data_IF_484399530539
#
_entry.id   IF_484399530539
#
_cell.length_a   1.000
_cell.length_b   1.000
_cell.length_c   1.000
_cell.angle_alpha   90.00
_cell.angle_beta   90.00
_cell.angle_gamma   90.00
#
_symmetry.space_group_name_H-M   'P 1'
#
loop_
_entity.id
_entity.type
_entity.pdbx_description
1 polymer ?
#
# COMPACT_ATOMS: atom_id res chain seq x y z
N UNK A 1 17.01 18.78 3.33
CA UNK A 1 16.65 17.73 3.97
C UNK A 1 15.81 17.26 2.63
N UNK A 2 16.10 15.72 2.81
CA UNK A 2 14.97 15.28 1.65
C UNK A 2 13.73 14.78 2.72
N UNK A 3 12.39 15.79 2.73
CA UNK A 3 11.55 15.81 3.59
C UNK A 3 10.69 14.13 3.12
N UNK A 4 11.15 13.05 4.23
CA UNK A 4 10.42 12.00 3.67
C UNK A 4 9.21 11.61 4.73
N UNK A 5 7.82 11.80 4.06
CA UNK A 5 6.47 11.11 4.37
C UNK A 5 6.19 9.74 4.88
N UNK A 6 5.54 9.71 5.30
CA UNK A 6 5.09 7.60 5.40
C UNK A 6 3.34 7.91 5.50
N UNK A 7 2.54 7.11 4.52
CA UNK A 7 1.40 6.78 4.58
C UNK A 7 1.08 5.11 5.23
N UNK A 8 0.19 4.71 6.23
CA UNK A 8 -0.17 3.51 6.20
C UNK A 8 -1.73 3.44 6.01
N UNK A 9 -2.05 2.08 4.89
CA UNK A 9 -3.36 2.09 5.28
C UNK A 9 -4.20 2.90 3.66
N UNK A 10 -2.88 3.03 2.55
CA UNK A 10 -2.93 3.83 1.67
C UNK A 10 -3.72 3.39 0.63
N UNK A 11 -4.40 2.52 0.74
CA UNK A 11 -5.28 1.81 -0.51
C UNK A 11 -4.91 2.15 -1.52
N UNK A 12 -5.38 2.71 -2.83
CA UNK A 12 -5.20 3.30 -3.92
C UNK A 12 -4.53 4.46 -4.04
N UNK A 13 -5.01 5.30 -2.91
CA UNK A 13 -3.58 6.53 -2.92
C UNK A 13 -1.97 6.40 -2.52
N UNK A 14 -1.72 6.70 -3.74
CA UNK A 14 -0.12 6.93 -3.53
C UNK A 14 0.44 7.81 -4.04
N UNK A 15 0.78 9.15 -3.60
CA UNK A 15 1.36 9.73 -4.11
C UNK A 15 3.28 9.52 -4.02
N UNK A 16 3.48 10.39 -5.36
CA UNK A 16 4.95 9.65 -5.77
C UNK A 16 6.35 10.23 -4.47
N UNK A 17 5.97 11.40 -4.19
CA UNK A 17 6.44 12.18 -3.07
C UNK A 17 6.55 11.29 -1.74
N UNK A 18 5.62 10.35 -1.31
CA UNK A 18 5.42 9.52 -0.02
C UNK A 18 6.09 8.09 -0.28
N UNK A 19 6.31 7.94 1.44
CA UNK A 19 5.97 6.28 0.93
C UNK A 19 4.82 5.41 1.44
N UNK A 20 4.67 4.56 0.68
CA UNK A 20 3.18 4.03 0.60
C UNK A 20 3.13 2.65 1.03
N UNK A 21 2.45 2.73 2.44
CA UNK A 21 2.00 1.24 2.59
C UNK A 21 0.67 0.86 2.96
N UNK A 22 0.32 -0.66 2.69
CA UNK A 22 -0.63 -1.09 2.26
C UNK A 22 -0.66 -2.75 2.93
N UNK A 23 -1.53 -3.46 3.80
CA UNK A 23 -1.76 -4.58 4.47
C UNK A 23 -2.50 -5.45 3.93
N UNK A 24 -3.52 -4.98 2.68
CA UNK A 24 -4.80 -5.68 2.72
C UNK A 24 -4.55 -6.69 1.73
N UNK A 25 -5.31 -8.37 1.89
CA UNK A 25 -5.01 -9.32 1.25
C UNK A 25 -4.97 -8.79 -0.09
N UNK A 26 -5.87 -8.05 -0.57
CA UNK A 26 -5.35 -8.00 -2.41
C UNK A 26 -4.64 -7.39 -2.70
N UNK A 27 -3.69 -6.43 -1.90
CA UNK A 27 -2.53 -5.90 -2.63
C UNK A 27 -1.73 -7.06 -2.51
N UNK A 28 -1.48 -8.13 -1.58
CA UNK A 28 -0.77 -9.45 -1.38
C UNK A 28 -0.89 -10.27 -2.26
N UNK A 29 -2.06 -10.43 -2.64
CA UNK A 29 -2.66 -11.58 -3.88
C UNK A 29 -2.11 -10.90 -5.41
N UNK A 30 -2.29 -9.38 -5.54
CA UNK A 30 -2.11 -8.87 -6.63
C UNK A 30 -0.77 -8.89 -7.00
N UNK A 31 0.44 -8.82 -5.89
CA UNK A 31 1.74 -9.13 -6.00
C UNK A 31 2.49 -10.58 -6.05
N UNK A 32 1.21 -11.58 -5.99
CA UNK A 32 2.25 -13.10 -6.13
C UNK A 32 2.64 -13.19 -7.62
N UNK A 33 3.85 -13.46 -8.11
CA UNK A 33 4.13 -13.54 -9.59
C UNK A 33 3.01 -14.44 -10.54
N UNK A 34 2.56 -15.80 -9.66
CA UNK A 34 1.55 -16.68 -10.83
C UNK A 34 -0.02 -15.94 -10.57
N UNK A 35 -0.12 -16.14 -9.04
CA UNK A 35 -1.57 -15.76 -8.91
C UNK A 35 -2.19 -14.82 -9.59
N UNK A 36 -1.29 -13.43 -9.05
CA UNK A 36 -1.52 -11.96 -9.67
C UNK A 36 -1.48 -11.69 -11.02
N UNK A 37 -0.80 -12.91 -12.01
CA UNK A 37 -0.76 -12.71 -13.14
C UNK A 37 -2.07 -12.71 -13.65
N UNK A 38 -3.12 -13.47 -13.08
CA UNK A 38 -4.61 -13.88 -13.27
C UNK A 38 -5.52 -13.33 -12.34
N UNK A 39 -5.28 -12.57 -11.65
CA UNK A 39 -5.76 -11.64 -10.96
C UNK A 39 -5.76 -10.39 -12.07
N UNK A 40 -7.17 -10.17 -12.20
CA UNK A 40 -7.47 -8.67 -12.83
C UNK A 40 -8.16 -7.73 -11.92
N UNK A 41 -7.52 -7.61 -11.07
CA UNK A 41 -7.62 -6.20 -10.19
C UNK A 41 -8.47 -6.65 -9.73
N UNK A 42 -10.24 -7.12 -9.14
CA UNK A 42 -11.21 -7.25 -9.13
C UNK A 42 -11.23 -7.14 -7.58
N UNK A 43 -11.62 -6.03 -7.12
CA UNK A 43 -11.75 -5.68 -5.82
C UNK A 43 -12.97 -5.47 -5.13
N UNK A 44 -13.86 -5.79 -3.99
CA UNK A 44 -14.95 -5.23 -3.19
C UNK A 44 -14.31 -3.54 -2.88
N UNK A 45 -15.34 -2.75 -3.13
CA UNK A 45 -15.15 -1.52 -3.43
C UNK A 45 -16.66 -0.70 -2.69
N UNK A 46 -17.04 -0.83 -1.25
CA UNK A 46 -18.18 -0.31 -0.75
C UNK A 46 -19.38 -1.05 -1.31
N UNK A 47 -19.36 -2.56 -1.15
CA UNK A 47 -20.11 -3.21 -1.40
C UNK A 47 -20.20 -3.83 -3.51
N UNK A 48 -19.32 -2.63 -3.82
CA UNK A 48 -19.57 -2.71 -5.22
C UNK A 48 -17.84 -3.84 -5.88
N UNK A 49 -18.43 -4.31 -6.96
CA UNK A 49 -17.22 -5.21 -7.63
C UNK A 49 -16.20 -4.26 -8.91
N UNK A 50 -15.01 -3.86 -8.51
CA UNK A 50 -14.33 -2.74 -8.87
C UNK A 50 -13.04 -3.79 -10.02
N UNK A 51 -12.50 -3.13 -11.02
CA UNK A 51 -11.19 -3.76 -11.59
C UNK A 51 -10.39 -2.58 -11.45
N UNK A 52 -9.86 -2.41 -10.35
CA UNK A 52 -8.27 -1.37 -10.19
C UNK A 52 -7.54 -1.99 -9.76
N UNK A 53 -6.41 -1.83 -10.26
CA UNK A 53 -4.70 -2.47 -9.96
C UNK A 53 -4.39 -1.49 -9.26
N UNK A 54 -3.50 -2.05 -8.23
CA UNK A 54 -2.53 -0.94 -6.95
C UNK A 54 -1.62 -0.48 -7.92
N UNK A 55 -1.39 0.66 -7.44
CA UNK A 55 -0.06 1.65 -7.66
C UNK A 55 1.17 0.72 -7.33
N UNK A 56 2.05 0.82 -8.41
CA UNK A 56 3.59 0.12 -8.92
C UNK A 56 3.99 0.56 -7.45
N UNK A 57 4.00 1.64 -6.95
CA UNK A 57 5.44 2.63 -5.93
C UNK A 57 4.23 2.14 -4.32
N UNK A 58 3.32 1.00 -4.11
CA UNK A 58 2.31 0.41 -2.95
C UNK A 58 3.35 -0.38 -2.63
N UNK A 59 3.42 -0.44 -1.48
CA UNK A 59 4.80 -1.65 -0.49
C UNK A 59 3.49 -2.77 0.39
N UNK A 60 4.06 -3.79 0.57
CA UNK A 60 3.00 -4.40 1.75
C UNK A 60 3.96 -4.02 2.72
N UNK A 61 3.01 -3.10 3.80
CA UNK A 61 3.64 -3.27 5.20
C UNK A 61 2.62 -3.64 6.26
N UNK A 62 2.71 -4.45 7.18
CA UNK A 62 2.35 -4.89 8.39
C UNK A 62 2.57 -3.68 9.52
N UNK A 63 1.83 -2.93 10.38
CA UNK A 63 2.08 -1.68 11.00
C UNK A 63 2.17 -2.55 12.05
N UNK A 64 1.81 -3.88 12.36
CA UNK A 64 1.57 -4.40 13.82
C UNK A 64 3.00 -5.40 13.79
N UNK A 65 4.09 -5.45 12.80
CA UNK A 65 5.09 -5.95 13.22
C UNK A 65 6.15 -5.22 12.71
N UNK A 66 5.94 -3.86 13.16
CA UNK A 66 6.87 -2.25 12.49
C UNK A 66 7.35 -2.68 11.06
N UNK A 67 7.48 -1.15 10.88
CA UNK A 67 7.88 -0.56 9.72
C UNK A 67 8.62 -0.93 9.55
N UNK A 68 9.06 -1.21 8.00
CA UNK A 68 10.30 -1.38 6.97
C UNK A 68 11.30 -0.41 6.65
N UNK A 69 11.23 0.51 7.33
CA UNK A 69 11.88 2.04 7.40
C UNK A 69 12.72 1.88 9.06
N UNK A 70 13.59 2.93 8.88
CA UNK A 70 15.10 3.30 9.56
C UNK A 70 14.15 4.11 10.73
N UNK A 71 14.38 4.27 12.12
CA UNK A 71 14.29 4.40 13.49
C UNK A 71 14.55 6.15 13.22
N UNK A 72 13.69 7.08 13.23
CA UNK A 72 13.87 8.88 12.94
C UNK A 72 14.37 8.88 11.49
N UNK A 73 14.15 8.36 10.89
CA UNK A 73 14.02 8.75 9.34
C UNK A 73 12.96 9.42 8.19
N UNK A 74 11.49 9.56 9.14
CA UNK A 74 10.57 10.51 8.44
C UNK A 74 10.51 11.88 9.25
N UNK A 75 9.91 12.33 8.66
CA UNK A 75 9.42 13.54 8.29
C UNK A 75 7.69 13.48 9.37
N UNK A 76 6.96 12.66 9.05
CA UNK A 76 5.44 12.57 9.23
C UNK A 76 5.20 10.94 8.81
N UNK A 77 4.30 10.57 9.58
CA UNK A 77 3.31 9.59 9.84
C UNK A 77 2.05 9.44 9.52
N UNK A 78 1.46 9.27 8.40
CA UNK A 78 -0.21 9.16 8.58
C UNK A 78 -0.88 7.57 8.37
N UNK A 79 -2.01 7.79 8.89
CA UNK A 79 -2.61 6.51 9.15
C UNK A 79 -3.91 6.81 8.66
N UNK A 80 -4.97 6.13 7.77
CA UNK A 80 -5.82 5.78 7.47
C UNK A 80 -6.46 5.02 8.17
N UNK A 81 -7.90 4.77 8.87
CA UNK A 81 -8.53 4.47 9.52
C UNK A 81 -9.58 3.36 8.79
#
# INVERSE_FOLDING_TARGET
>A
MNTQYVQYGCGLSSPDSWINFDASPNLWLERLPVLGRFYSGTKSLEGKIVRSRFPKNIRYGDIIKGLPIEPNSCSGVYTNS
#
